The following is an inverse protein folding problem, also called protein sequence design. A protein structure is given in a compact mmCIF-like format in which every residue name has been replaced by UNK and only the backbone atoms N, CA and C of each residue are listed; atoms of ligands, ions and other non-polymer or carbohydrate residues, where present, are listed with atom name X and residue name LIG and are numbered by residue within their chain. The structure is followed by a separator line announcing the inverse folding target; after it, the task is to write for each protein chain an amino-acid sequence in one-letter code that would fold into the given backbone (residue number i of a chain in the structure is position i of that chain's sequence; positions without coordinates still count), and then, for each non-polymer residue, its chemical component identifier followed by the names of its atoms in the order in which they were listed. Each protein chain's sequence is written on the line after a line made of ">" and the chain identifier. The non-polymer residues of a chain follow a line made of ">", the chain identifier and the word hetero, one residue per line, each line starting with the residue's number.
data_IF_261616854976
#
_entry.id   IF_261616854976
#
_cell.length_a   1.000
_cell.length_b   1.000
_cell.length_c   1.000
_cell.angle_alpha   90.00
_cell.angle_beta   90.00
_cell.angle_gamma   90.00
#
_symmetry.space_group_name_H-M   'P 1'
#
loop_
_entity.id
_entity.type
_entity.pdbx_description
1 polymer ?
#
# COMPACT_ATOMS: atom_id res chain seq x y z
N UNK A 1 -6.10 23.43 -15.35
CA UNK A 1 -7.35 22.61 -15.00
C UNK A 1 -7.39 21.64 -16.20
N UNK A 2 -7.29 20.28 -15.75
CA UNK A 2 -7.66 19.33 -16.89
C UNK A 2 -9.43 18.76 -16.98
N UNK A 3 -9.57 18.73 -18.39
CA UNK A 3 -10.41 18.53 -18.58
C UNK A 3 -11.57 17.15 -18.42
N UNK A 4 -12.13 16.92 -17.05
CA UNK A 4 -12.13 15.53 -16.71
C UNK A 4 -13.08 14.41 -17.51
N UNK A 5 -13.60 15.17 -18.67
CA UNK A 5 -14.68 14.74 -20.02
C UNK A 5 -13.24 13.53 -20.81
N UNK A 6 -13.22 12.37 -19.95
CA UNK A 6 -12.16 10.99 -20.86
C UNK A 6 -10.98 10.49 -20.03
N UNK A 7 -10.86 11.07 -18.73
CA UNK A 7 -9.99 10.18 -17.55
C UNK A 7 -10.83 8.82 -16.92
N UNK A 8 -10.13 8.12 -17.05
CA UNK A 8 -10.51 6.86 -15.90
C UNK A 8 -10.94 7.12 -14.96
N UNK A 9 -11.60 6.93 -14.24
CA UNK A 9 -11.75 7.13 -12.92
C UNK A 9 -10.66 6.17 -11.67
N UNK A 10 -9.90 5.30 -12.39
CA UNK A 10 -8.33 4.98 -12.15
C UNK A 10 -7.66 6.19 -11.65
N UNK A 11 -7.32 6.51 -13.00
CA UNK A 11 -6.40 7.75 -13.39
C UNK A 11 -6.38 9.09 -12.12
N UNK A 12 -7.83 9.43 -12.08
CA UNK A 12 -8.12 10.37 -11.08
C UNK A 12 -7.86 9.98 -9.72
N UNK A 13 -7.96 8.79 -9.22
CA UNK A 13 -7.80 8.39 -8.02
C UNK A 13 -6.44 8.42 -7.69
N UNK A 14 -5.43 8.04 -9.16
CA UNK A 14 -4.06 7.73 -8.81
C UNK A 14 -3.60 8.95 -8.77
N UNK A 15 -3.87 10.14 -9.15
CA UNK A 15 -3.63 11.46 -9.58
C UNK A 15 -3.77 11.90 -8.00
N UNK A 16 -4.96 11.98 -7.60
CA UNK A 16 -4.97 11.91 -6.20
C UNK A 16 -4.36 11.44 -4.72
N UNK A 17 -4.04 10.34 -4.99
CA UNK A 17 -3.33 9.48 -4.08
C UNK A 17 -2.00 10.11 -4.04
N UNK A 18 -1.24 10.31 -5.43
CA UNK A 18 0.08 10.75 -5.50
C UNK A 18 0.15 12.06 -4.88
N UNK A 19 -0.84 12.75 -4.88
CA UNK A 19 -1.07 14.13 -4.73
C UNK A 19 -0.96 14.11 -2.80
N UNK A 20 -1.90 13.32 -1.95
CA UNK A 20 -1.52 12.66 -0.44
C UNK A 20 -0.06 12.72 -0.32
N UNK A 21 0.63 11.48 -0.98
CA UNK A 21 1.91 11.37 -0.65
C UNK A 21 2.93 12.36 -0.76
N UNK A 22 3.14 13.19 -1.84
CA UNK A 22 3.72 14.06 -2.15
C UNK A 22 3.40 14.90 -0.63
N UNK A 23 2.50 15.23 -0.31
CA UNK A 23 2.22 16.47 0.39
C UNK A 23 2.68 15.69 2.36
N UNK A 24 2.87 14.36 2.08
CA UNK A 24 2.78 13.99 3.23
C UNK A 24 4.49 14.19 3.55
N UNK A 25 5.45 14.48 2.85
CA UNK A 25 6.86 14.58 2.67
C UNK A 25 6.77 15.94 3.60
N UNK A 26 6.30 17.06 3.75
CA UNK A 26 6.09 18.53 4.28
C UNK A 26 5.03 18.62 5.57
N UNK A 27 3.78 17.66 5.65
CA UNK A 27 2.28 17.75 6.46
C UNK A 27 2.38 16.68 7.13
N UNK A 28 1.96 16.21 8.43
CA UNK A 28 0.90 15.64 8.52
C UNK A 28 -0.11 14.76 8.01
N UNK A 29 -0.55 13.72 7.75
CA UNK A 29 -2.21 13.63 7.18
C UNK A 29 -3.17 14.47 7.37
N UNK A 30 -2.97 14.90 8.97
CA UNK A 30 -4.05 15.69 9.84
C UNK A 30 -3.96 17.03 9.26
N UNK A 31 -2.75 17.78 9.24
CA UNK A 31 -2.51 19.11 8.76
C UNK A 31 -2.79 18.94 6.85
N UNK A 32 -3.09 18.21 6.28
CA UNK A 32 -3.11 18.15 4.68
C UNK A 32 -4.47 18.44 4.78
N UNK A 33 -5.00 19.71 4.14
CA UNK A 33 -6.42 19.99 3.21
C UNK A 33 -6.75 19.48 1.77
N UNK A 34 -7.81 19.28 1.66
CA UNK A 34 -8.52 18.62 0.85
C UNK A 34 -7.75 19.91 -0.75
N UNK A 35 -8.03 21.11 -0.28
CA UNK A 35 -7.70 21.77 -1.03
C UNK A 35 -6.47 21.84 -1.82
N UNK A 36 -4.99 21.58 -1.11
CA UNK A 36 -4.48 20.86 -1.48
C UNK A 36 -3.62 19.80 -2.06
N UNK A 37 -4.85 18.62 -1.81
CA UNK A 37 -4.72 17.94 -2.63
C UNK A 37 -4.76 17.89 -4.45
N UNK A 38 -6.18 18.75 -3.86
CA UNK A 38 -6.53 19.39 -5.39
C UNK A 38 -5.82 20.10 -6.52
N UNK A 39 -4.97 21.36 -5.70
CA UNK A 39 -4.42 21.85 -6.31
C UNK A 39 -2.84 20.92 -6.87
N UNK A 40 -2.61 20.49 -6.10
CA UNK A 40 -1.31 19.23 -6.34
C UNK A 40 -1.98 18.30 -7.60
N UNK A 41 -2.84 17.29 -7.26
CA UNK A 41 -3.69 16.61 -8.17
C UNK A 41 -3.86 17.51 -9.60
N UNK A 42 -4.34 18.55 -9.23
CA UNK A 42 -4.96 19.67 -10.58
C UNK A 42 -6.58 18.89 -10.50
N UNK A 43 -6.95 18.14 -10.00
CA UNK A 43 -8.16 17.86 -9.70
C UNK A 43 -9.65 18.83 -8.81
N UNK A 44 -10.75 18.56 -9.23
CA UNK A 44 -11.83 19.67 -8.07
C UNK A 44 -12.15 18.87 -7.02
N UNK A 45 -12.68 19.80 -5.91
CA UNK A 45 -12.83 19.43 -4.71
C UNK A 45 -14.26 18.34 -5.22
N UNK A 46 -14.77 18.23 -5.69
CA UNK A 46 -16.10 17.68 -5.82
C UNK A 46 -15.80 16.09 -6.18
N UNK A 47 -14.66 15.63 -7.21
CA UNK A 47 -13.68 14.61 -7.74
C UNK A 47 -13.40 13.85 -6.56
N UNK A 48 -12.57 14.72 -5.75
CA UNK A 48 -12.07 13.77 -4.14
C UNK A 48 -12.97 12.98 -3.70
N UNK A 49 -14.41 13.82 -3.34
CA UNK A 49 -15.43 13.29 -2.11
C UNK A 49 -16.17 12.33 -3.41
N UNK A 50 -15.43 12.10 -4.55
CA UNK A 50 -16.44 11.12 -4.84
C UNK A 50 -15.46 9.78 -5.17
N UNK A 51 -14.38 9.83 -5.04
CA UNK A 51 -12.80 9.22 -5.25
C UNK A 51 -12.77 8.50 -3.55
N UNK A 52 -12.83 9.54 -2.64
CA UNK A 52 -12.15 8.83 -1.19
C UNK A 52 -13.15 9.50 -0.58
N UNK A 53 -13.22 8.87 0.72
CA UNK A 53 -13.98 9.18 1.58
C UNK A 53 -13.17 9.55 2.54
N UNK A 54 -11.87 9.51 3.37
CA UNK A 54 -10.91 10.16 3.88
C UNK A 54 -9.43 9.52 3.34
N UNK A 55 -8.56 10.85 3.87
CA UNK A 55 -7.41 10.88 3.07
C UNK A 55 -6.76 9.42 3.37
N UNK A 56 -6.63 8.72 4.88
CA UNK A 56 -6.58 7.38 5.26
C UNK A 56 -7.04 6.31 3.81
N UNK A 57 -7.93 6.34 2.83
CA UNK A 57 -8.33 5.56 2.38
C UNK A 57 -7.56 5.69 0.92
N UNK A 58 -7.29 6.98 1.07
CA UNK A 58 -6.42 7.55 -0.06
C UNK A 58 -4.93 6.52 -0.10
N UNK A 59 -4.09 6.78 1.58
CA UNK A 59 -2.91 6.52 1.35
C UNK A 59 -3.23 4.36 1.07
N UNK A 60 -3.82 3.82 1.92
CA UNK A 60 -4.19 2.27 1.22
C UNK A 60 -4.32 2.38 0.26
N UNK A 61 -5.38 3.05 -0.66
CA UNK A 61 -5.06 2.67 -1.88
C UNK A 61 -4.19 2.82 -3.11
N UNK A 62 -2.84 3.66 -2.67
CA UNK A 62 -1.82 4.20 -2.79
C UNK A 62 -1.10 2.54 -3.01
N UNK A 63 -1.44 2.43 -1.52
CA UNK A 63 -0.28 0.95 -1.33
C UNK A 63 -0.63 -0.36 -2.04
N UNK A 64 -2.05 -0.66 -2.40
CA UNK A 64 -2.55 -1.17 -3.36
C UNK A 64 -2.00 -1.27 -4.48
N UNK A 65 -2.07 0.09 -4.81
CA UNK A 65 -2.00 0.20 -6.58
C UNK A 65 -0.66 -0.04 -7.03
N UNK A 66 0.57 0.56 -6.11
CA UNK A 66 2.48 0.19 -5.53
C UNK A 66 2.26 -1.53 -6.30
N UNK A 67 1.75 -2.14 -5.25
CA UNK A 67 1.78 -3.10 -5.80
C UNK A 67 1.43 -3.99 -6.84
N UNK A 68 -0.10 -3.39 -7.45
CA UNK A 68 -0.42 -4.29 -8.65
C UNK A 68 0.57 -3.37 -9.28
N UNK A 69 0.84 -2.24 -9.79
CA UNK A 69 1.72 -1.62 -10.81
C UNK A 69 3.04 -2.85 -10.80
N UNK A 70 3.64 -2.63 -9.96
CA UNK A 70 4.92 -3.35 -9.10
C UNK A 70 4.78 -4.70 -9.45
N UNK A 71 3.65 -5.52 -9.18
CA UNK A 71 3.46 -7.08 -10.34
C UNK A 71 3.46 -7.15 -11.79
N UNK A 72 2.52 -5.93 -11.99
CA UNK A 72 2.65 -6.16 -13.88
C UNK A 72 3.74 -5.90 -14.42
N UNK A 73 4.94 -4.88 -13.69
CA UNK A 73 5.80 -4.57 -14.16
C UNK A 73 6.96 -5.65 -14.35
N UNK A 74 6.89 -6.66 -13.48
CA UNK A 74 7.77 -7.95 -13.08
C UNK A 74 7.49 -9.15 -13.46
N UNK A 75 5.75 -9.22 -14.36
CA UNK A 75 5.57 -10.66 -14.75
C UNK A 75 4.73 -11.29 -13.68
N UNK A 76 4.61 -10.77 -12.58
CA UNK A 76 4.37 -11.50 -11.41
C UNK A 76 2.56 -11.49 -11.43
N UNK A 77 2.39 -12.62 -11.58
CA UNK A 77 0.92 -12.89 -11.55
C UNK A 77 0.27 -12.76 -9.89
N UNK A 78 -0.44 -11.75 -9.87
CA UNK A 78 -1.19 -11.08 -8.58
C UNK A 78 -1.71 -12.45 -7.81
N UNK A 79 -1.17 -12.72 -7.07
CA UNK A 79 -1.56 -13.60 -6.37
C UNK A 79 -1.76 -13.03 -5.10
N UNK A 80 -3.18 -13.29 -4.20
CA UNK A 80 -3.90 -13.01 -2.90
C UNK A 80 -3.53 -13.87 -1.84
N UNK A 81 -2.98 -15.49 -2.39
CA UNK A 81 -2.13 -16.11 -1.50
C UNK A 81 -0.60 -15.65 -0.93
N UNK A 82 -0.21 -15.85 0.06
CA UNK A 82 1.18 -16.04 0.31
C UNK A 82 1.90 -17.11 0.20
N UNK A 83 2.37 -17.44 -0.22
CA UNK A 83 2.98 -18.78 -0.39
C UNK A 83 4.50 -18.77 -0.13
N UNK A 84 5.50 -19.58 -0.16
CA UNK A 84 6.96 -19.54 0.34
C UNK A 84 7.62 -19.09 -1.01
N UNK A 85 7.27 -19.52 -2.19
CA UNK A 85 7.64 -19.47 -3.50
C UNK A 85 7.45 -17.66 -3.81
N UNK A 86 6.49 -17.03 -3.24
CA UNK A 86 6.79 -15.92 -3.67
C UNK A 86 7.41 -15.03 -2.72
N UNK A 87 7.94 -15.33 -1.34
CA UNK A 87 8.21 -14.88 -0.19
C UNK A 87 9.73 -13.76 -0.51
N UNK A 88 10.45 -13.81 -1.56
CA UNK A 88 11.74 -12.99 -1.88
C UNK A 88 10.99 -12.14 -2.88
N UNK A 89 10.05 -12.48 -3.53
CA UNK A 89 8.90 -10.98 -4.63
C UNK A 89 8.50 -10.56 -3.51
N UNK A 90 7.72 -10.74 -2.58
CA UNK A 90 6.97 -9.85 -1.29
C UNK A 90 8.47 -9.02 -0.79
N UNK A 91 9.43 -9.82 -0.20
CA UNK A 91 10.32 -8.96 0.58
C UNK A 91 11.50 -8.01 -0.75
N UNK A 92 11.74 -7.65 -1.78
CA UNK A 92 11.79 -6.87 -2.85
C UNK A 92 10.87 -6.35 -3.07
N UNK A 93 9.91 -6.16 -3.38
CA UNK A 93 8.84 -4.82 -3.19
C UNK A 93 9.07 -4.45 -2.23
N UNK A 94 9.24 -4.43 -1.17
CA UNK A 94 8.46 -3.65 0.15
C UNK A 94 10.01 -3.39 0.32
N UNK A 95 11.40 -3.98 0.03
CA UNK A 95 12.80 -2.96 -0.25
C UNK A 95 12.78 -1.65 -1.26
N UNK A 96 11.93 -2.10 -2.06
CA UNK A 96 12.22 -1.41 -2.94
C UNK A 96 10.93 -0.07 -3.08
N UNK A 97 10.29 -0.07 -2.31
CA UNK A 97 9.41 1.02 -1.71
C UNK A 97 10.11 1.30 -0.25
N UNK A 98 11.04 1.51 0.28
CA UNK A 98 11.24 1.47 1.86
C UNK A 98 11.33 3.01 2.34
N UNK A 99 11.49 3.74 0.92
CA UNK A 99 11.97 5.10 1.50
C UNK A 99 10.38 5.62 1.38
N UNK A 100 9.15 5.25 1.04
CA UNK A 100 7.54 5.40 0.89
C UNK A 100 7.20 5.39 2.40
N UNK A 101 8.21 3.64 2.84
CA UNK A 101 7.68 3.42 4.07
C UNK A 101 8.23 3.45 5.35
N UNK A 102 9.33 4.33 4.98
CA UNK A 102 9.88 5.48 5.96
C UNK A 102 8.65 6.37 6.20
N UNK A 103 8.56 7.08 5.13
CA UNK A 103 7.81 8.22 5.50
C UNK A 103 6.42 8.27 6.29
N UNK A 104 5.79 7.15 5.49
CA UNK A 104 4.55 6.38 6.77
C UNK A 104 4.77 6.15 7.83
N UNK A 105 5.55 5.67 8.16
CA UNK A 105 5.88 5.01 9.86
C UNK A 105 6.43 6.47 10.21
N UNK A 106 7.30 7.33 9.52
CA UNK A 106 7.17 8.91 10.32
C UNK A 106 6.12 9.47 10.52
N UNK A 107 5.12 9.30 9.72
CA UNK A 107 3.64 9.74 9.71
C UNK A 107 2.67 9.36 10.98
N UNK A 108 2.87 8.16 11.03
CA UNK A 108 2.01 7.36 12.00
C UNK A 108 1.37 6.38 10.98
N UNK A 109 1.48 6.43 9.65
CA UNK A 109 0.32 5.71 9.21
C UNK A 109 0.28 3.96 8.39
N UNK A 110 1.59 3.57 9.31
CA UNK A 110 1.58 2.58 9.17
C UNK A 110 0.17 1.25 9.26
N UNK A 111 -0.94 1.78 9.96
CA UNK A 111 -2.36 1.24 10.12
C UNK A 111 -2.76 1.20 8.68
N UNK A 112 -2.33 2.39 7.98
CA UNK A 112 -2.96 2.52 6.54
C UNK A 112 -2.47 1.11 5.59
N UNK A 113 -1.06 1.09 5.75
CA UNK A 113 -0.24 0.20 4.96
C UNK A 113 -1.11 -1.69 5.61
N UNK A 114 -1.28 -1.96 6.99
CA UNK A 114 -1.80 -2.90 7.62
C UNK A 114 -3.04 -3.12 6.57
N UNK A 115 -3.80 -2.10 6.73
CA UNK A 115 -4.95 -1.82 5.62
C UNK A 115 -4.95 -2.38 4.36
N UNK A 116 -4.36 -2.09 3.68
CA UNK A 116 -3.58 -2.44 2.08
C UNK A 116 -3.31 -3.82 2.28
N UNK A 117 -2.16 -4.74 2.93
CA UNK A 117 -2.56 -6.04 2.91
C UNK A 117 -3.70 -6.64 3.78
N UNK A 118 -4.25 -5.72 4.15
CA UNK A 118 -5.79 -6.61 4.60
C UNK A 118 -6.67 -6.96 3.21
N UNK A 119 -6.87 -5.89 2.51
CA UNK A 119 -7.57 -5.32 0.95
C UNK A 119 -6.90 -6.29 0.38
N UNK A 120 -5.77 -6.69 -0.39
CA UNK A 120 -4.81 -7.40 -0.92
C UNK A 120 -5.30 -8.71 -0.54
N UNK A 121 -5.04 -9.24 0.54
CA UNK A 121 -5.21 -10.89 0.85
C UNK A 121 -6.64 -11.04 1.29
N UNK A 122 -7.75 -10.51 1.66
CA UNK A 122 -9.27 -10.98 2.14
C UNK A 122 -10.31 -11.12 1.23
N UNK A 123 -10.07 -10.26 0.03
CA UNK A 123 -10.94 -9.94 -0.83
C UNK A 123 -11.14 -10.69 -1.55
N UNK A 124 -9.75 -11.78 -1.89
CA UNK A 124 -10.77 -12.86 -2.33
C UNK A 124 -11.04 -14.53 -1.92
N UNK A 125 -11.02 -14.46 -0.34
CA UNK A 125 -11.43 -15.54 0.16
C UNK A 125 -12.51 -14.76 1.08
N UNK A 126 -13.10 -13.53 0.83
CA UNK A 126 -14.55 -13.43 1.57
C UNK A 126 -15.83 -14.32 1.70
N UNK A 127 -15.94 -15.12 1.49
CA UNK A 127 -17.19 -16.06 0.80
C UNK A 127 -16.83 -17.69 1.57
N UNK A 128 -15.74 -17.67 1.81
CA UNK A 128 -14.77 -19.30 2.42
C UNK A 128 -14.20 -18.80 3.96
N UNK A 129 -14.97 -18.94 4.62
CA UNK A 129 -14.79 -18.68 6.56
C UNK A 129 -13.49 -19.01 6.77
N UNK A 130 -12.78 -20.18 6.26
CA UNK A 130 -11.47 -20.72 6.73
C UNK A 130 -10.56 -19.90 6.02
N UNK A 131 -10.50 -20.07 4.52
CA UNK A 131 -9.33 -19.26 3.58
C UNK A 131 -9.65 -17.64 4.66
N UNK A 132 -10.89 -17.07 4.53
CA UNK A 132 -10.58 -15.66 5.37
C UNK A 132 -9.98 -15.32 6.34
N UNK A 133 -9.73 -16.49 7.29
CA UNK A 133 -8.92 -16.77 8.51
C UNK A 133 -7.76 -16.82 8.26
N UNK A 134 -7.41 -17.25 7.37
CA UNK A 134 -6.02 -18.06 7.36
C UNK A 134 -5.48 -16.84 6.21
N UNK A 135 -6.17 -16.30 5.59
CA UNK A 135 -5.97 -15.28 4.83
C UNK A 135 -5.63 -13.62 5.70
N UNK A 136 -6.11 -13.70 7.18
CA UNK A 136 -6.13 -12.30 7.96
C UNK A 136 -4.99 -12.96 8.51
N UNK A 137 -4.81 -13.97 9.16
CA UNK A 137 -3.75 -14.24 9.72
C UNK A 137 -2.20 -14.33 9.01
N UNK A 138 -2.40 -14.41 7.96
CA UNK A 138 -0.88 -14.28 7.01
C UNK A 138 -0.94 -12.86 6.73
N UNK A 139 -1.82 -12.01 6.56
CA UNK A 139 -1.75 -10.55 6.14
C UNK A 139 -0.75 -9.98 7.48
N UNK A 140 -1.45 -10.38 8.89
CA UNK A 140 -1.13 -9.57 9.45
C UNK A 140 0.23 -10.06 10.18
N UNK A 141 0.37 -11.32 9.91
CA UNK A 141 2.14 -12.20 10.03
C UNK A 141 2.97 -11.51 9.16
N UNK A 142 2.83 -11.14 7.64
CA UNK A 142 3.43 -10.54 6.62
C UNK A 142 3.55 -9.01 7.45
N UNK A 143 2.90 -8.59 7.92
CA UNK A 143 2.77 -7.07 8.26
C UNK A 143 3.58 -6.78 9.43
N UNK A 144 3.41 -7.89 10.53
CA UNK A 144 4.15 -7.79 11.76
C UNK A 144 5.90 -7.27 11.25
N UNK A 145 5.98 -8.75 10.23
CA UNK A 145 7.41 -8.61 10.23
C UNK A 145 7.97 -7.24 9.20
N UNK A 146 7.56 -7.25 8.72
CA UNK A 146 7.53 -5.69 7.55
C UNK A 146 7.96 -4.69 8.92
N UNK A 147 6.81 -4.18 9.19
CA UNK A 147 7.02 -3.19 10.22
C UNK A 147 8.04 -3.19 11.20
N UNK A 148 8.73 -4.76 12.15
CA UNK A 148 9.53 -4.32 12.36
C UNK A 148 10.91 -4.38 11.33
N UNK A 149 11.44 -4.75 10.28
CA UNK A 149 11.82 -4.05 9.36
C UNK A 149 12.06 -2.50 9.05
N UNK A 150 11.07 -2.07 9.26
CA UNK A 150 11.16 -0.79 9.22
C UNK A 150 11.51 0.46 10.25
N UNK A 151 10.81 -0.33 11.48
CA UNK A 151 11.10 0.30 12.64
C UNK A 151 12.80 0.38 12.83
N UNK A 152 13.11 -0.96 12.38
CA UNK A 152 14.85 -1.52 12.64
C UNK A 152 15.74 -0.99 11.44
N UNK A 153 14.97 0.31 10.72
CA UNK A 153 15.48 0.94 9.43
C UNK A 153 15.82 0.36 8.52
N UNK A 154 15.56 -1.07 8.00
CA UNK A 154 15.91 -1.96 6.97
C UNK A 154 17.07 -2.42 7.26
N UNK A 155 17.90 -2.80 8.70
CA UNK A 155 19.03 -2.82 9.26
C UNK A 155 19.54 -4.46 8.65
N UNK A 156 18.88 -5.26 7.78
CA UNK A 156 19.10 -6.53 6.86
C UNK A 156 18.71 -6.49 5.75
N UNK A 157 19.53 -7.29 4.93
CA UNK A 157 19.49 -7.50 4.07
C UNK A 157 17.60 -7.84 3.16
N UNK A 158 17.77 -7.76 2.17
CA UNK A 158 16.49 -8.56 1.33
C UNK A 158 16.57 -10.03 1.12
N UNK A 159 17.60 -10.08 1.26
CA UNK A 159 17.80 -12.09 1.09
C UNK A 159 18.08 -12.25 2.00
N UNK A 160 18.32 -11.26 3.23
CA UNK A 160 18.37 -12.15 5.36
C UNK A 160 16.78 -12.30 5.36
N UNK A 161 16.11 -10.93 5.06
CA UNK A 161 14.55 -11.27 5.09
C UNK A 161 13.78 -12.20 4.73
N UNK A 162 14.37 -12.34 3.27
CA UNK A 162 13.57 -13.83 2.50
C UNK A 162 13.61 -14.92 3.70
N UNK A 163 15.01 -15.53 4.11
CA UNK A 163 15.79 -16.35 4.58
C UNK A 163 15.01 -16.66 6.23
N UNK A 164 14.38 -15.17 6.69
CA UNK A 164 13.60 -15.77 7.75
C UNK A 164 12.17 -15.86 7.76
N UNK A 165 11.65 -15.09 6.35
CA UNK A 165 10.08 -15.68 6.11
C UNK A 165 10.24 -16.98 6.01
N UNK A 166 10.91 -18.11 4.92
CA UNK A 166 11.27 -19.26 4.82
C UNK A 166 10.89 -19.78 5.90
N UNK A 167 11.82 -19.21 6.79
CA UNK A 167 11.96 -20.21 8.51
C UNK A 167 10.44 -19.83 9.16
N UNK A 168 10.10 -18.94 8.84
CA UNK A 168 8.60 -19.15 10.09
C UNK A 168 7.74 -19.28 9.36
N UNK A 169 7.03 -19.74 8.06
CA UNK A 169 5.95 -19.88 7.10
C UNK A 169 6.75 -21.71 6.90
N UNK A 170 7.52 -22.21 7.58
CA UNK A 170 7.47 -23.72 6.55
C UNK A 170 6.76 -24.42 7.58
#
# INVERSE_FOLDING_TARGET
>A
MKDEKGLTSEFLKDCMADAVIQLLEKYTLKEIQVKQICDASGFHRASWFRAFHSKHEAVTYKMERLWQQWCDSHGVEVRNEFTLDNAETFVQYNYEIRDLLRLLHHRGLMGDVAASFQSIMYQHHRDEPQQAYSAAIHAYALFGMLYAWVVRDFDISSAEMAAILRMNFS
#
